data_IF_068768870307
#
_entry.id   IF_068768870307
#
_cell.length_a   1.000
_cell.length_b   1.000
_cell.length_c   1.000
_cell.angle_alpha   90.00
_cell.angle_beta   90.00
_cell.angle_gamma   90.00
#
_symmetry.space_group_name_H-M   'P 1'
#
loop_
_entity.id
_entity.type
_entity.pdbx_description
1 polymer ?
#
# COMPACT_ATOMS: atom_id res chain seq x y z
N UNK A 1 23.30 -31.81 5.55
CA UNK A 1 22.84 -30.30 4.60
C UNK A 1 21.72 -29.98 5.01
N UNK A 2 21.79 -28.99 6.46
CA UNK A 2 20.48 -28.24 6.83
C UNK A 2 19.93 -27.50 5.41
N UNK A 3 18.85 -27.63 5.21
CA UNK A 3 17.79 -26.63 4.43
C UNK A 3 17.47 -25.65 5.49
N UNK A 4 18.70 -24.24 5.38
CA UNK A 4 17.82 -22.96 6.15
C UNK A 4 16.76 -22.89 5.37
N UNK A 5 15.63 -22.71 5.78
CA UNK A 5 14.02 -22.08 5.06
C UNK A 5 14.94 -20.36 5.67
N UNK A 6 14.33 -20.16 4.40
CA UNK A 6 15.03 -18.88 3.95
C UNK A 6 13.89 -18.20 5.19
N UNK A 7 14.86 -17.00 6.52
CA UNK A 7 13.79 -16.32 6.93
C UNK A 7 13.01 -15.08 5.69
N UNK A 8 11.53 -15.06 6.37
CA UNK A 8 10.84 -14.16 5.41
C UNK A 8 11.46 -12.79 5.56
N UNK A 9 11.07 -11.78 4.22
CA UNK A 9 11.66 -11.14 4.43
C UNK A 9 10.85 -10.10 5.16
N UNK A 10 11.48 -9.50 6.15
CA UNK A 10 11.02 -8.70 7.03
C UNK A 10 11.06 -7.18 6.54
N UNK A 11 9.85 -6.85 5.99
CA UNK A 11 9.77 -5.16 5.55
C UNK A 11 8.73 -4.84 6.36
N UNK A 12 8.89 -2.87 5.89
CA UNK A 12 7.71 -2.29 6.64
C UNK A 12 6.38 -2.59 5.98
N UNK A 13 5.45 -2.92 6.75
CA UNK A 13 3.80 -3.46 5.83
C UNK A 13 3.34 -2.49 6.40
N UNK A 14 2.14 -1.85 5.99
CA UNK A 14 1.10 -1.09 5.89
C UNK A 14 -0.14 -1.83 5.48
N UNK A 15 -1.24 -1.66 5.93
CA UNK A 15 -1.99 -1.76 5.41
C UNK A 15 -2.85 -0.32 4.88
N UNK A 16 -3.89 -0.31 3.26
CA UNK A 16 -4.33 0.48 2.63
C UNK A 16 -5.48 0.00 2.88
N UNK A 17 -6.48 0.75 2.79
CA UNK A 17 -8.18 0.62 2.95
C UNK A 17 -8.81 1.59 1.71
N UNK A 18 -9.25 1.35 1.09
CA UNK A 18 -9.87 2.28 -0.12
C UNK A 18 -11.11 2.74 0.82
N UNK A 19 -11.86 4.37 0.95
CA UNK A 19 -12.70 4.92 1.29
C UNK A 19 -13.12 5.70 0.32
N UNK A 20 -14.55 5.47 0.01
CA UNK A 20 -15.87 6.12 -0.76
C UNK A 20 -15.25 7.81 -1.27
N UNK A 21 -14.90 8.05 -2.35
CA UNK A 21 -14.67 9.87 -2.45
C UNK A 21 -15.92 10.07 -1.90
N UNK A 22 -16.37 10.91 -1.43
CA UNK A 22 -17.97 11.79 -1.55
C UNK A 22 -18.47 12.39 -2.78
N UNK A 23 -17.06 12.63 -3.72
CA UNK A 23 -17.11 13.75 -4.43
C UNK A 23 -16.47 13.54 -5.92
N UNK A 24 -15.46 12.77 -5.68
CA UNK A 24 -14.88 12.45 -7.14
C UNK A 24 -14.94 11.12 -7.07
N UNK A 25 -15.15 10.68 -8.70
CA UNK A 25 -15.85 8.91 -8.56
C UNK A 25 -14.16 8.78 -9.53
N UNK A 26 -13.33 9.30 -9.51
CA UNK A 26 -11.74 8.86 -10.38
C UNK A 26 -10.78 9.33 -9.40
N UNK A 27 -10.98 9.74 -8.14
CA UNK A 27 -10.27 9.31 -7.23
C UNK A 27 -9.98 8.98 -5.44
N UNK A 28 -9.75 7.77 -5.19
CA UNK A 28 -9.44 6.86 -4.37
C UNK A 28 -9.13 7.52 -3.11
N UNK A 29 -10.23 7.73 -1.84
CA UNK A 29 -9.21 8.32 -0.75
C UNK A 29 -8.74 6.48 -0.23
N UNK A 30 -7.43 7.05 0.40
CA UNK A 30 -6.88 5.92 1.03
C UNK A 30 -6.36 6.17 2.69
N UNK A 31 -6.85 5.44 3.58
CA UNK A 31 -6.07 5.03 5.07
C UNK A 31 -5.16 4.17 5.07
N UNK A 32 -4.43 4.43 5.70
CA UNK A 32 -3.12 3.79 6.61
C UNK A 32 -2.90 3.01 8.02
N UNK A 33 -2.99 1.81 7.69
CA UNK A 33 -3.06 1.27 9.04
C UNK A 33 -1.31 0.52 9.24
N UNK A 34 -1.26 0.11 10.61
CA UNK A 34 0.27 -0.45 10.88
C UNK A 34 -0.09 -2.13 11.21
N UNK A 35 0.66 -3.04 11.21
CA UNK A 35 0.33 -4.26 11.16
C UNK A 35 -0.67 -4.69 12.38
N UNK A 36 -0.65 -3.77 13.41
CA UNK A 36 -1.71 -3.66 14.23
C UNK A 36 -2.97 -3.08 14.56
N UNK A 37 -3.26 -2.56 13.26
CA UNK A 37 -4.16 -1.67 12.69
C UNK A 37 -4.66 -0.80 13.24
N UNK A 38 -3.28 -0.03 13.56
CA UNK A 38 -3.62 1.59 14.40
C UNK A 38 -3.42 2.27 13.28
N UNK A 39 -4.11 3.29 12.98
CA UNK A 39 -3.66 4.36 11.98
C UNK A 39 -2.30 4.79 11.77
N UNK A 40 -2.45 5.06 10.60
CA UNK A 40 -0.87 5.74 10.49
C UNK A 40 -1.33 7.08 9.19
N UNK A 41 -0.72 8.10 9.16
CA UNK A 41 -0.46 8.91 8.43
C UNK A 41 -0.29 8.63 7.21
N UNK A 42 -0.19 9.68 5.91
CA UNK A 42 -0.04 8.72 4.75
C UNK A 42 1.93 9.22 4.14
N UNK A 43 1.94 10.09 5.41
CA UNK A 43 3.46 11.06 5.31
C UNK A 43 4.18 9.87 5.88
N UNK A 44 3.80 9.08 6.75
CA UNK A 44 4.81 8.28 8.11
C UNK A 44 4.78 6.83 7.18
N UNK A 45 4.66 6.75 5.91
CA UNK A 45 4.71 5.23 5.36
C UNK A 45 6.38 5.55 4.79
N UNK A 46 7.05 4.68 5.76
CA UNK A 46 8.91 4.46 5.55
C UNK A 46 9.41 2.89 6.37
N UNK A 47 9.96 2.83 5.01
CA UNK A 47 10.98 1.10 5.47
C UNK A 47 11.23 1.15 6.73
N UNK A 48 11.90 2.23 7.47
CA UNK A 48 12.43 1.77 9.21
C UNK A 48 11.48 2.00 10.28
N UNK A 49 10.10 2.51 10.03
CA UNK A 49 9.25 2.96 11.48
C UNK A 49 8.76 1.50 11.83
N UNK A 50 8.89 0.26 11.24
CA UNK A 50 8.45 -0.92 12.16
C UNK A 50 10.09 -1.88 12.31
N UNK A 51 11.22 -1.14 12.82
CA UNK A 51 12.45 -1.51 13.01
C UNK A 51 13.16 -2.39 12.06
N UNK A 52 12.27 -2.61 11.00
CA UNK A 52 12.80 -3.04 9.95
C UNK A 52 14.32 -2.40 9.72
N UNK A 53 15.60 -3.34 8.57
CA UNK A 53 16.51 -2.27 7.68
C UNK A 53 16.17 -2.55 6.70
N UNK A 54 15.43 -2.95 5.74
CA UNK A 54 15.12 -3.50 4.42
C UNK A 54 14.62 -2.12 3.75
N UNK A 55 15.21 -2.13 2.39
CA UNK A 55 14.83 -1.20 1.71
C UNK A 55 13.69 -0.87 0.86
N UNK A 56 12.26 -1.56 1.75
CA UNK A 56 10.92 -1.49 1.06
C UNK A 56 9.84 -1.86 1.74
N UNK A 57 8.92 -0.90 1.12
CA UNK A 57 7.77 -0.90 1.51
C UNK A 57 6.38 -1.63 1.21
N UNK A 58 5.92 -2.77 1.69
CA UNK A 58 4.72 -3.34 1.47
C UNK A 58 3.34 -2.55 1.71
N UNK A 59 2.42 -2.51 0.79
CA UNK A 59 1.27 -2.28 0.86
C UNK A 59 0.27 -3.20 0.43
N UNK A 60 -0.29 -3.45 1.54
CA UNK A 60 -1.61 -4.68 1.81
C UNK A 60 -3.00 -4.33 1.58
N UNK A 61 -3.55 -4.65 0.93
CA UNK A 61 -5.16 -4.56 1.41
C UNK A 61 -5.81 -5.42 2.36
N UNK A 62 -6.20 -5.11 3.31
CA UNK A 62 -6.76 -6.08 3.89
C UNK A 62 -7.62 -6.70 3.79
N UNK A 63 -7.89 -8.27 4.27
CA UNK A 63 -9.38 -8.75 4.21
C UNK A 63 -10.03 -8.55 5.27
N UNK A 64 -11.32 -8.33 4.98
CA UNK A 64 -12.77 -8.84 5.55
C UNK A 64 -12.48 -8.95 7.09
N UNK A 65 -11.85 -9.93 7.49
CA UNK A 65 -11.50 -11.05 8.88
C UNK A 65 -10.12 -10.09 9.59
N UNK A 66 -9.44 -9.27 8.75
CA UNK A 66 -8.29 -8.70 9.13
C UNK A 66 -9.15 -7.38 9.61
N UNK A 67 -10.02 -6.56 8.79
CA UNK A 67 -10.25 -5.37 9.20
C UNK A 67 -11.22 -5.50 10.68
N UNK A 68 -12.14 -6.89 10.58
CA UNK A 68 -13.23 -7.26 11.67
C UNK A 68 -12.43 -7.24 12.88
N UNK A 69 -10.75 -7.19 13.05
CA UNK A 69 -10.33 -7.43 14.22
C UNK A 69 -9.64 -6.01 14.54
N UNK A 70 -10.02 -5.40 13.97
CA UNK A 70 -9.01 -4.00 14.24
C UNK A 70 -10.31 -3.27 14.79
N UNK A 71 -9.97 -2.11 16.43
CA UNK A 71 -10.41 -1.26 17.30
C UNK A 71 -11.81 -0.50 16.60
N UNK A 72 -10.69 0.42 15.32
CA UNK A 72 -11.10 1.58 14.64
C UNK A 72 -11.09 1.22 13.18
N UNK A 73 -12.34 0.01 12.88
CA UNK A 73 -12.93 -0.02 11.44
C UNK A 73 -12.90 1.30 10.61
N UNK A 74 -12.58 2.44 9.63
CA UNK A 74 -12.97 3.38 9.48
C UNK A 74 -14.10 3.24 8.46
N UNK A 75 -15.40 4.22 8.67
CA UNK A 75 -16.34 4.49 7.72
C UNK A 75 -15.95 4.77 6.75
N UNK A 76 -17.19 4.38 5.77
CA UNK A 76 -17.14 4.34 4.17
C UNK A 76 -16.13 3.82 3.58
N UNK A 77 -15.61 2.20 4.31
CA UNK A 77 -15.16 1.65 3.09
C UNK A 77 -15.81 1.15 1.63
N UNK A 78 -14.60 1.39 0.97
CA UNK A 78 -15.10 0.98 -0.34
C UNK A 78 -15.00 -0.81 -0.98
N UNK A 79 -15.88 -0.99 -0.41
CA UNK A 79 -15.78 -3.09 -0.24
C UNK A 79 -15.39 -3.27 -1.78
N UNK A 80 -15.39 -2.47 -2.91
CA UNK A 80 -16.13 -2.81 -4.34
C UNK A 80 -14.61 -2.87 -5.13
N UNK A 81 -13.84 -1.97 -4.36
CA UNK A 81 -12.68 -1.63 -4.43
C UNK A 81 -11.12 -2.88 -4.07
N UNK A 82 -11.23 -3.22 -5.32
CA UNK A 82 -9.35 -4.26 -4.62
C UNK A 82 -7.96 -3.74 -5.64
N UNK A 83 -7.21 -3.63 -4.55
CA UNK A 83 -5.54 -3.42 -4.82
C UNK A 83 -5.47 -4.24 -6.18
N UNK A 84 -5.10 -3.23 -7.56
CA UNK A 84 -4.85 -3.88 -8.70
C UNK A 84 -3.25 -4.08 -9.06
N UNK A 85 -2.75 -2.45 -8.90
CA UNK A 85 -1.07 -1.90 -9.13
C UNK A 85 -0.96 -1.11 -8.69
N UNK A 86 0.25 -0.69 -8.67
CA UNK A 86 0.85 1.01 -8.35
C UNK A 86 1.52 1.34 -8.59
N UNK A 87 1.77 3.06 -9.29
CA UNK A 87 2.73 3.55 -10.06
C UNK A 87 3.64 4.09 -9.34
N UNK A 88 4.91 4.15 -9.07
CA UNK A 88 6.00 5.24 -8.11
C UNK A 88 6.72 5.60 -9.10
N UNK A 89 7.01 6.80 -8.69
CA UNK A 89 8.10 7.82 -9.04
C UNK A 89 9.14 8.53 -7.99
N UNK A 90 10.65 8.24 -8.52
CA UNK A 90 11.06 8.83 -7.16
C UNK A 90 11.19 10.14 -7.36
N UNK A 91 10.99 10.94 -6.08
CA UNK A 91 11.42 12.07 -5.59
C UNK A 91 12.56 13.18 -5.36
N UNK A 92 13.15 13.52 -6.20
CA UNK A 92 14.04 14.69 -5.79
C UNK A 92 15.51 14.02 -6.39
N UNK A 93 15.57 12.79 -6.85
CA UNK A 93 16.96 12.07 -7.19
C UNK A 93 16.09 11.16 -8.53
N UNK A 94 17.45 10.60 -9.27
CA UNK A 94 17.68 10.38 -10.67
C UNK A 94 17.71 8.72 -10.74
N UNK A 95 17.03 8.27 -9.43
CA UNK A 95 17.17 6.98 -9.13
C UNK A 95 16.43 5.80 -10.41
N UNK A 96 16.67 4.94 -11.15
CA UNK A 96 16.66 3.82 -12.27
C UNK A 96 15.61 2.88 -11.22
N UNK A 97 15.11 2.86 -10.48
CA UNK A 97 14.26 1.82 -9.64
C UNK A 97 12.57 1.48 -10.45
N UNK A 98 12.33 0.43 -10.61
CA UNK A 98 11.03 0.33 -11.33
C UNK A 98 9.84 1.44 -10.96
N UNK A 99 9.26 1.68 -11.80
CA UNK A 99 8.09 2.53 -11.62
C UNK A 99 6.51 1.80 -11.42
N UNK A 100 6.56 0.31 -12.10
CA UNK A 100 4.56 0.02 -11.97
C UNK A 100 5.25 -1.68 -11.21
N UNK A 101 3.63 -1.87 -10.29
CA UNK A 101 4.13 -2.87 -9.30
C UNK A 101 2.91 -3.14 -9.60
N UNK A 102 2.42 -4.75 -10.11
CA UNK A 102 1.57 -5.68 -10.22
C UNK A 102 0.99 -5.87 -8.32
N UNK A 103 -0.13 -5.49 -8.18
CA UNK A 103 -0.53 -6.43 -6.94
C UNK A 103 -0.58 -8.03 -6.93
N UNK A 104 0.06 -8.58 -6.30
CA UNK A 104 -0.46 -10.12 -5.82
C UNK A 104 -0.72 -10.29 -4.63
N UNK A 105 -1.95 -11.42 -4.38
CA UNK A 105 -2.39 -11.50 -2.96
C UNK A 105 -3.18 -10.43 -2.36
N UNK A 106 -3.34 -9.15 -2.91
CA UNK A 106 -3.69 -7.67 -2.68
C UNK A 106 -2.68 -6.93 -2.13
N UNK A 107 -1.56 -6.80 -2.68
CA UNK A 107 -0.01 -6.14 -1.68
C UNK A 107 1.01 -6.09 -2.89
N UNK A 108 1.11 -4.50 -2.67
CA UNK A 108 2.45 -4.21 -3.90
C UNK A 108 3.38 -3.97 -3.01
N UNK A 109 4.56 -4.45 -3.18
CA UNK A 109 5.89 -4.35 -2.41
C UNK A 109 7.00 -3.23 -3.32
N UNK A 110 7.08 -1.96 -2.82
CA UNK A 110 7.78 -1.10 -3.56
C UNK A 110 9.38 -0.87 -3.16
N UNK A 111 10.57 -1.23 -3.56
CA UNK A 111 11.66 -0.74 -3.48
C UNK A 111 11.59 0.86 -3.24
N UNK A 112 12.78 1.67 -2.45
CA UNK A 112 12.59 2.83 -1.69
C UNK A 112 13.87 2.64 -1.72
N UNK A 113 15.28 3.81 -2.40
CA UNK A 113 16.51 3.90 -2.60
C UNK A 113 16.86 4.86 -0.66
N UNK A 114 17.88 4.00 -1.00
CA UNK A 114 18.19 4.60 0.72
C UNK A 114 18.03 6.59 0.75
N UNK A 115 17.62 7.01 1.62
CA UNK A 115 17.68 8.44 2.46
C UNK A 115 17.16 9.07 0.86
N UNK A 116 16.09 8.27 0.74
CA UNK A 116 14.76 9.38 -0.77
C UNK A 116 13.16 8.68 -0.62
N UNK A 117 12.78 9.38 -1.68
CA UNK A 117 11.79 9.23 -1.19
C UNK A 117 10.59 8.95 -2.39
N UNK A 118 9.64 8.20 -2.23
CA UNK A 118 8.58 7.80 -3.63
C UNK A 118 6.91 8.44 -3.53
N UNK A 119 7.06 9.03 -4.32
CA UNK A 119 5.68 9.41 -4.60
C UNK A 119 4.68 8.24 -5.30
N UNK A 120 3.67 7.51 -5.20
CA UNK A 120 3.06 6.34 -5.30
C UNK A 120 1.29 6.82 -5.22
N UNK A 121 1.17 6.15 -6.77
CA UNK A 121 -0.30 6.02 -6.96
C UNK A 121 -0.89 4.94 -6.72
N UNK A 122 -1.66 4.30 -6.08
CA UNK A 122 -2.02 2.73 -6.31
C UNK A 122 -3.54 2.74 -6.85
N UNK A 123 -3.66 2.10 -7.60
CA UNK A 123 -4.92 1.86 -8.64
C UNK A 123 -5.28 0.68 -8.04
N UNK A 124 -6.74 0.91 -7.94
CA UNK A 124 -8.17 -0.21 -7.61
C UNK A 124 -8.72 -0.52 -8.79
N UNK A 125 -9.21 -1.67 -8.69
CA UNK A 125 -9.97 -2.11 -9.65
C UNK A 125 -11.34 -2.32 -8.99
N UNK A 126 -12.53 -2.05 -9.80
CA UNK A 126 -13.94 -1.83 -8.93
C UNK A 126 -14.86 -2.69 -10.05
N UNK A 127 -15.87 -3.90 -9.77
CA UNK A 127 -16.63 -4.49 -10.45
C UNK A 127 -16.60 -6.09 -9.69
N UNK A 128 -17.37 -6.81 -9.53
CA UNK A 128 -17.63 -8.26 -9.54
C UNK A 128 -18.24 -8.81 -11.24
N UNK A 129 -18.42 -9.99 -11.37
CA UNK A 129 -18.80 -11.05 -12.71
C UNK A 129 -19.66 -10.46 -13.20
N UNK A 130 -20.41 -9.77 -12.84
CA UNK A 130 -21.79 -8.75 -14.02
C UNK A 130 -21.47 -7.35 -14.42
N UNK A 131 -21.30 -7.07 -13.73
CA UNK A 131 -20.88 -5.36 -14.33
C UNK A 131 -18.95 -5.40 -15.29
N UNK A 132 -19.13 -4.45 -15.98
CA UNK A 132 -17.66 -4.11 -16.42
C UNK A 132 -16.75 -3.55 -15.76
N UNK A 133 -15.67 -3.56 -14.86
CA UNK A 133 -15.11 -3.12 -13.94
C UNK A 133 -14.77 -1.74 -14.16
N UNK A 134 -14.04 -0.93 -13.69
CA UNK A 134 -13.27 0.44 -13.78
C UNK A 134 -12.33 0.84 -12.96
N UNK A 135 -11.27 1.63 -13.42
CA UNK A 135 -10.45 1.47 -12.12
C UNK A 135 -10.21 3.39 -11.51
N UNK A 136 -9.87 3.17 -10.26
CA UNK A 136 -9.57 4.53 -9.52
C UNK A 136 -7.87 4.49 -9.24
N UNK A 137 -7.49 5.35 -9.18
CA UNK A 137 -5.89 5.71 -8.69
C UNK A 137 -6.44 6.53 -6.90
N UNK A 138 -5.93 6.26 -6.09
CA UNK A 138 -5.53 7.03 -4.91
C UNK A 138 -4.93 8.20 -5.05
N UNK A 139 -5.28 8.98 -3.93
CA UNK A 139 -4.67 10.17 -3.65
C UNK A 139 -3.11 9.78 -3.48
N UNK A 140 -1.98 10.69 -4.23
CA UNK A 140 -0.76 10.44 -3.72
C UNK A 140 -0.42 9.81 -2.30
N UNK A 141 0.12 8.72 -1.70
CA UNK A 141 0.65 8.22 -0.26
C UNK A 141 2.59 8.72 -1.36
N UNK A 142 2.91 9.25 -0.48
CA UNK A 142 4.71 9.34 -0.27
C UNK A 142 5.17 8.27 0.77
N UNK A 143 6.52 7.03 0.29
CA UNK A 143 6.86 6.49 0.45
C UNK A 143 8.34 6.92 0.87
N UNK A 144 8.81 6.46 1.90
CA UNK A 144 10.10 6.91 2.66
C UNK A 144 11.20 5.90 3.23
N UNK A 145 12.29 5.83 2.56
CA UNK A 145 13.29 5.47 3.09
C UNK A 145 14.05 6.27 3.65
N UNK A 146 14.28 6.41 4.95
CA UNK A 146 14.58 7.41 6.02
C UNK A 146 14.60 7.07 7.33
N UNK A 147 16.16 7.48 8.11
CA UNK A 147 16.11 7.15 9.59
C UNK A 147 15.16 7.43 10.17
#
# INVERSE_FOLDING_TARGET
MTTQTPKPLEMATYYVVPVRSGGDKHAQQCRYFNPKGEPVSADQLNCHAQGYSNDFVCLAQPTADQLAKWQAVPEGIDQEAELFAAVAKTLGGSYQLPNMFMARERRVVVPVADNSERGLLLIFAHGGADHPGYLTASTDPIIRNTP
#
